data_IF_611606764016
#
_entry.id   IF_611606764016
#
_cell.length_a   1.000
_cell.length_b   1.000
_cell.length_c   1.000
_cell.angle_alpha   90.00
_cell.angle_beta   90.00
_cell.angle_gamma   90.00
#
_symmetry.space_group_name_H-M   'P 1'
#
loop_
_entity.id
_entity.type
_entity.pdbx_description
1 polymer ?
#
# COMPACT_ATOMS: atom_id res chain seq x y z
N UNK A 1 -16.13 32.51 -26.67
CA UNK A 1 -15.50 32.96 -25.53
C UNK A 1 -15.65 32.19 -24.30
N UNK A 2 -16.66 31.91 -23.51
CA UNK A 2 -17.38 30.85 -22.56
C UNK A 2 -16.74 29.40 -22.79
N UNK A 3 -16.92 29.16 -23.22
CA UNK A 3 -16.36 27.52 -24.11
C UNK A 3 -14.90 27.40 -23.82
N UNK A 4 -14.10 28.45 -24.59
CA UNK A 4 -12.81 28.35 -24.53
C UNK A 4 -12.24 28.44 -22.92
N UNK A 5 -13.07 29.01 -22.35
CA UNK A 5 -12.41 29.66 -20.62
C UNK A 5 -12.89 28.40 -19.75
N UNK A 6 -14.26 27.73 -19.98
CA UNK A 6 -14.65 26.17 -19.33
C UNK A 6 -13.10 25.00 -19.65
N UNK A 7 -13.04 25.42 -20.97
CA UNK A 7 -12.06 24.04 -21.73
C UNK A 7 -10.47 23.85 -20.87
N UNK A 8 -10.12 25.22 -20.79
CA UNK A 8 -9.08 25.75 -19.77
C UNK A 8 -9.12 25.31 -18.87
N UNK A 9 -10.59 25.98 -17.78
CA UNK A 9 -10.47 25.20 -15.93
C UNK A 9 -10.61 23.73 -16.52
N UNK A 10 -10.86 23.30 -17.04
CA UNK A 10 -11.12 21.38 -17.24
C UNK A 10 -9.86 20.94 -17.42
N UNK A 11 -9.17 21.39 -18.32
CA UNK A 11 -7.62 21.12 -18.39
C UNK A 11 -6.76 20.94 -17.28
N UNK A 12 -7.10 22.39 -16.67
CA UNK A 12 -6.10 22.94 -15.23
C UNK A 12 -6.95 21.78 -14.28
N UNK A 13 -7.95 21.55 -14.20
CA UNK A 13 -8.49 20.66 -12.90
C UNK A 13 -7.62 19.10 -12.73
N UNK A 14 -7.64 18.54 -14.43
CA UNK A 14 -7.54 17.62 -14.94
C UNK A 14 -5.49 17.48 -14.38
N UNK A 15 -4.90 18.27 -14.68
CA UNK A 15 -3.48 18.62 -14.42
C UNK A 15 -3.76 18.56 -12.42
N UNK A 16 -4.43 18.80 -12.02
CA UNK A 16 -4.74 19.18 -10.39
C UNK A 16 -5.08 17.54 -10.28
N UNK A 17 -5.64 17.20 -10.16
CA UNK A 17 -6.21 15.51 -10.25
C UNK A 17 -4.85 14.86 -10.15
N UNK A 18 -4.21 15.08 -11.23
CA UNK A 18 -3.27 13.91 -11.46
C UNK A 18 -2.24 14.25 -10.83
N UNK A 19 -1.58 15.93 -10.41
CA UNK A 19 -0.67 15.84 -9.56
C UNK A 19 -1.09 15.15 -7.83
N UNK A 20 -2.29 15.86 -7.95
CA UNK A 20 -2.48 15.07 -6.92
C UNK A 20 -3.07 13.60 -6.07
N UNK A 21 -2.90 13.09 -7.19
CA UNK A 21 -2.76 11.26 -7.11
C UNK A 21 -0.97 11.05 -7.60
N UNK A 22 -0.32 11.52 -7.66
CA UNK A 22 1.24 11.20 -7.56
C UNK A 22 1.82 11.64 -6.76
N UNK A 23 0.99 12.72 -6.05
CA UNK A 23 1.87 13.29 -4.42
C UNK A 23 1.09 12.32 -3.32
N UNK A 24 -0.27 12.09 -3.83
CA UNK A 24 -0.82 10.59 -2.53
C UNK A 24 0.21 9.34 -2.78
N UNK A 25 0.66 8.92 -4.41
CA UNK A 25 1.20 7.81 -3.95
C UNK A 25 3.01 7.89 -3.88
N UNK A 26 3.57 9.42 -4.03
CA UNK A 26 5.01 9.50 -3.47
C UNK A 26 4.98 9.23 -1.79
N UNK A 27 3.84 9.91 -1.18
CA UNK A 27 3.24 9.33 0.04
C UNK A 27 3.53 7.40 1.20
N UNK A 28 2.74 7.07 0.37
CA UNK A 28 2.64 5.83 -0.19
C UNK A 28 4.10 5.07 -0.01
N UNK A 29 5.07 5.13 -0.94
CA UNK A 29 6.37 5.19 -0.73
C UNK A 29 7.20 5.47 -0.17
N UNK A 30 7.06 6.92 0.78
CA UNK A 30 7.74 6.95 1.74
C UNK A 30 7.14 6.04 2.65
N UNK A 31 5.63 5.82 3.29
CA UNK A 31 5.86 4.65 3.90
C UNK A 31 6.28 3.35 3.95
N UNK A 32 6.18 2.80 2.67
CA UNK A 32 6.47 1.41 1.75
C UNK A 32 8.33 1.52 2.75
N UNK A 33 9.10 2.43 1.85
CA UNK A 33 10.26 2.44 2.34
C UNK A 33 10.40 2.37 3.94
N UNK A 34 9.49 2.66 5.07
CA UNK A 34 10.05 3.01 6.45
C UNK A 34 9.69 1.17 6.56
N UNK A 35 8.50 0.64 6.26
CA UNK A 35 8.62 -0.49 6.51
C UNK A 35 9.44 -2.00 6.29
N UNK A 36 10.15 -1.27 5.03
CA UNK A 36 10.95 -2.31 4.42
C UNK A 36 12.61 -2.06 5.47
N UNK A 37 12.67 -0.36 5.67
CA UNK A 37 14.28 -0.43 6.83
C UNK A 37 13.96 -1.08 8.15
N UNK A 38 12.22 -1.28 8.57
CA UNK A 38 12.37 -1.90 9.79
C UNK A 38 12.39 -3.38 10.11
N UNK A 39 12.02 -3.83 9.04
CA UNK A 39 11.85 -5.66 8.69
C UNK A 39 13.64 -6.01 9.40
N UNK A 40 14.86 -5.94 8.88
CA UNK A 40 16.13 -6.41 9.36
C UNK A 40 16.02 -6.55 10.36
N UNK A 41 15.96 -5.11 11.54
CA UNK A 41 15.90 -5.03 12.18
C UNK A 41 15.07 -5.91 13.43
N UNK A 42 13.47 -5.85 12.81
CA UNK A 42 12.80 -7.51 13.15
C UNK A 42 13.45 -8.71 13.29
N UNK A 43 13.88 -8.72 12.14
CA UNK A 43 14.23 -9.92 11.62
C UNK A 43 15.88 -10.04 12.97
N UNK A 44 16.61 -9.51 13.13
CA UNK A 44 18.09 -9.25 13.50
C UNK A 44 17.35 -9.34 14.85
N UNK A 45 16.34 -9.04 15.51
CA UNK A 45 16.08 -9.16 17.23
C UNK A 45 15.27 -10.68 17.39
N UNK A 46 14.29 -11.04 15.90
CA UNK A 46 13.51 -12.22 16.94
C UNK A 46 14.75 -13.13 16.54
N UNK A 47 15.59 -13.52 15.66
CA UNK A 47 16.76 -14.45 15.05
C UNK A 47 17.58 -14.57 16.85
N UNK A 48 17.99 -13.52 17.55
CA UNK A 48 18.56 -13.73 18.56
C UNK A 48 17.85 -14.72 19.51
N UNK A 49 16.81 -14.62 19.61
CA UNK A 49 15.89 -15.64 20.62
C UNK A 49 15.34 -17.00 19.99
N UNK A 50 14.53 -16.93 18.69
CA UNK A 50 14.46 -18.01 17.74
C UNK A 50 15.52 -18.90 16.41
N UNK A 51 16.28 -19.30 17.08
CA UNK A 51 17.62 -19.25 16.17
C UNK A 51 16.99 -20.73 15.21
N UNK A 52 16.13 -21.40 15.36
CA UNK A 52 15.42 -22.15 14.63
C UNK A 52 14.33 -22.27 14.01
N UNK A 53 14.03 -21.07 13.75
CA UNK A 53 12.86 -20.77 12.46
C UNK A 53 13.62 -19.80 11.78
N UNK A 54 14.72 -20.37 10.49
CA UNK A 54 15.57 -20.22 9.82
C UNK A 54 14.34 -19.68 8.33
N UNK A 55 13.66 -20.99 8.46
CA UNK A 55 12.84 -20.55 7.47
C UNK A 55 11.65 -19.20 7.18
N UNK A 56 11.32 -18.90 8.50
CA UNK A 56 10.37 -17.79 8.64
C UNK A 56 11.65 -16.58 8.12
N UNK A 57 12.21 -16.60 8.73
CA UNK A 57 13.50 -15.49 8.27
C UNK A 57 13.68 -15.24 6.27
N UNK A 58 14.23 -16.21 6.09
CA UNK A 58 14.33 -16.18 4.74
C UNK A 58 12.91 -15.75 3.39
N UNK A 59 11.38 -16.60 4.36
CA UNK A 59 10.26 -15.99 3.36
C UNK A 59 10.17 -14.32 4.07
N UNK A 60 10.44 -13.97 5.33
CA UNK A 60 10.35 -12.02 4.98
C UNK A 60 11.23 -11.40 4.67
N UNK A 61 12.45 -12.21 4.24
CA UNK A 61 13.67 -11.41 3.67
C UNK A 61 13.46 -11.62 1.85
N UNK A 62 13.10 -12.41 1.72
CA UNK A 62 12.87 -12.84 0.39
C UNK A 62 11.14 -11.74 -0.10
N UNK A 63 10.32 -11.83 0.64
CA UNK A 63 8.84 -10.87 0.30
C UNK A 63 9.20 -9.70 0.83
N UNK A 64 10.66 -9.24 1.54
CA UNK A 64 10.69 -7.83 1.33
C UNK A 64 11.54 -7.03 -0.49
N UNK A 65 12.17 -8.08 -0.52
CA UNK A 65 13.24 -7.94 -1.89
C UNK A 65 12.66 -7.96 -2.80
N UNK A 66 11.23 -8.52 -2.97
CA UNK A 66 10.17 -9.02 -3.88
C UNK A 66 9.58 -7.68 -4.27
N UNK A 67 8.93 -7.27 -2.58
CA UNK A 67 8.34 -5.50 -2.39
C UNK A 67 8.87 -4.46 -2.91
N UNK A 68 10.42 -4.53 -2.51
CA UNK A 68 11.14 -3.70 -3.27
C UNK A 68 11.36 -3.52 -4.36
N UNK A 69 11.39 -4.58 -5.06
CA UNK A 69 11.61 -4.66 -6.68
C UNK A 69 10.46 -4.42 -7.57
N UNK A 70 9.13 -4.32 -7.00
CA UNK A 70 8.05 -4.25 -8.01
C UNK A 70 8.09 -2.90 -8.70
N UNK A 71 7.35 -2.88 -9.77
CA UNK A 71 7.41 -2.37 -10.77
C UNK A 71 6.05 -1.64 -11.18
N UNK A 72 5.05 -2.29 -11.02
CA UNK A 72 3.49 -1.86 -11.38
C UNK A 72 3.00 -2.22 -10.47
N UNK A 73 1.34 -1.15 -10.24
CA UNK A 73 0.48 -1.30 -9.35
C UNK A 73 0.37 -2.72 -8.82
N UNK A 74 -0.10 -3.46 -10.20
CA UNK A 74 -0.85 -5.47 -9.12
C UNK A 74 0.63 -5.67 -8.89
N UNK A 75 2.37 -5.57 -9.18
CA UNK A 75 3.14 -5.84 -8.58
C UNK A 75 3.36 -5.57 -7.21
N UNK A 76 3.24 -4.19 -6.86
CA UNK A 76 2.77 -3.73 -5.30
C UNK A 76 1.88 -4.28 -4.41
N UNK A 77 0.48 -4.21 -5.14
CA UNK A 77 -0.23 -4.63 -4.54
C UNK A 77 -0.17 -6.63 -4.15
N UNK A 78 0.46 -7.60 -4.54
CA UNK A 78 0.91 -9.03 -3.79
C UNK A 78 2.07 -8.65 -3.64
N UNK A 79 3.05 -8.20 -3.70
CA UNK A 79 4.17 -8.22 -3.21
C UNK A 79 4.17 -7.84 -1.25
N UNK A 80 3.32 -6.54 -1.44
CA UNK A 80 3.09 -6.47 -0.30
C UNK A 80 2.06 -7.17 0.71
N UNK A 81 1.31 -7.78 0.13
CA UNK A 81 0.15 -8.61 0.92
C UNK A 81 1.10 -10.00 1.16
N UNK A 82 2.24 -10.47 0.16
CA UNK A 82 2.77 -11.29 0.78
C UNK A 82 3.57 -11.21 2.45
N UNK A 83 4.47 -10.16 1.75
CA UNK A 83 4.89 -9.02 2.93
C UNK A 83 4.41 -9.24 3.93
N UNK A 84 3.41 -8.69 4.07
CA UNK A 84 2.29 -8.14 5.58
C UNK A 84 2.32 -9.85 5.82
N UNK A 85 1.68 -10.71 5.29
CA UNK A 85 1.69 -12.24 6.02
C UNK A 85 2.75 -12.87 6.61
N UNK A 86 3.94 -12.83 6.14
CA UNK A 86 5.61 -13.20 6.31
C UNK A 86 5.93 -12.30 7.43
N UNK A 87 5.84 -10.56 7.22
CA UNK A 87 5.84 -10.08 9.18
C UNK A 87 5.09 -10.61 10.00
N UNK A 88 3.64 -10.50 10.09
CA UNK A 88 2.69 -11.45 10.81
C UNK A 88 3.10 -12.75 10.97
N UNK A 89 3.62 -13.55 10.50
CA UNK A 89 4.26 -14.59 11.12
C UNK A 89 5.36 -14.74 11.88
N UNK A 90 5.72 -14.02 11.88
CA UNK A 90 7.06 -13.92 12.62
C UNK A 90 6.72 -12.90 14.02
N UNK A 91 6.01 -12.08 14.09
CA UNK A 91 4.83 -12.10 15.17
C UNK A 91 4.62 -13.32 15.50
N UNK A 92 4.14 -13.74 15.28
CA UNK A 92 3.15 -15.37 15.26
C UNK A 92 4.48 -16.11 16.31
N UNK A 93 5.63 -16.21 16.04
CA UNK A 93 6.79 -16.97 16.21
C UNK A 93 7.23 -16.60 17.79
N UNK A 94 7.16 -15.14 18.14
CA UNK A 94 7.11 -14.85 19.27
C UNK A 94 6.23 -15.09 20.16
N UNK A 95 4.71 -15.51 20.20
CA UNK A 95 4.28 -16.24 21.44
C UNK A 95 4.65 -17.66 21.75
N UNK A 96 5.45 -18.47 20.96
CA UNK A 96 6.60 -19.51 21.43
C UNK A 96 7.42 -19.14 22.37
N UNK A 97 7.70 -17.63 22.67
CA UNK A 97 9.49 -17.61 23.13
C UNK A 97 9.21 -15.91 23.97
N UNK A 98 8.84 -16.65 25.10
CA UNK A 98 8.24 -15.95 26.22
C UNK A 98 9.32 -14.70 26.56
N UNK A 99 10.69 -14.72 26.29
CA UNK A 99 11.53 -13.50 26.69
C UNK A 99 11.69 -12.93 25.45
N UNK A 100 11.25 -13.02 24.21
CA UNK A 100 11.63 -12.30 22.55
C UNK A 100 10.25 -11.60 23.35
N UNK A 101 9.14 -11.89 23.58
CA UNK A 101 7.58 -11.26 23.52
C UNK A 101 8.22 -10.60 25.05
N UNK A 102 8.65 -10.91 25.79
CA UNK A 102 9.23 -9.40 27.03
C UNK A 102 9.75 -8.57 26.42
N UNK A 103 10.71 -8.52 25.28
CA UNK A 103 11.95 -7.55 24.80
C UNK A 103 11.38 -6.31 24.67
N UNK A 104 11.96 -5.43 25.14
CA UNK A 104 11.92 -3.87 24.55
C UNK A 104 11.85 -3.10 23.07
N UNK A 105 13.22 -4.01 22.86
CA UNK A 105 13.35 -3.81 21.26
C UNK A 105 12.37 -4.12 20.36
N UNK A 106 11.92 -6.07 20.55
CA UNK A 106 10.74 -6.39 19.70
C UNK A 106 9.81 -5.95 20.06
N UNK A 107 9.07 -5.31 20.96
CA UNK A 107 7.92 -4.54 21.31
C UNK A 107 7.79 -3.16 20.94
N UNK A 108 8.75 -2.35 20.63
CA UNK A 108 8.89 -1.04 19.75
C UNK A 108 8.74 -1.60 18.46
N UNK A 109 9.37 -2.27 17.67
CA UNK A 109 9.42 -2.64 16.29
C UNK A 109 8.41 -3.16 15.73
N UNK A 110 8.10 -3.96 17.06
CA UNK A 110 6.01 -4.39 16.52
C UNK A 110 5.61 -3.55 16.85
N UNK A 111 5.10 -1.90 17.88
CA UNK A 111 4.13 -0.86 17.64
C UNK A 111 4.79 0.11 16.21
N UNK A 112 6.17 0.25 15.98
CA UNK A 112 6.23 1.18 14.75
C UNK A 112 6.22 0.46 13.69
N UNK A 113 6.35 -0.64 13.28
CA UNK A 113 5.49 -1.72 12.43
C UNK A 113 3.94 -1.45 12.34
N UNK A 114 3.47 -1.88 13.44
CA UNK A 114 1.91 -1.16 13.35
C UNK A 114 1.19 0.25 12.91
N UNK A 115 1.70 1.04 13.29
CA UNK A 115 2.06 2.54 12.95
C UNK A 115 2.47 2.66 11.57
N UNK A 116 3.20 2.42 10.81
CA UNK A 116 3.25 2.45 9.72
C UNK A 116 2.41 1.26 8.74
N UNK A 117 1.81 0.64 8.87
CA UNK A 117 0.87 -0.45 8.62
C UNK A 117 -0.38 0.51 8.40
N UNK A 118 -0.82 1.27 9.80
CA UNK A 118 -2.00 1.92 9.48
C UNK A 118 -1.53 3.51 8.73
N UNK A 119 -0.66 3.71 8.40
CA UNK A 119 -0.49 4.61 7.88
C UNK A 119 -0.14 4.31 5.93
N UNK A 120 0.11 3.54 6.23
CA UNK A 120 0.16 2.91 4.44
C UNK A 120 -1.16 2.95 4.00
N UNK A 121 -2.26 2.24 5.03
CA UNK A 121 -3.96 2.22 5.05
C UNK A 121 -4.49 3.47 4.47
N UNK A 122 -4.25 4.16 5.45
CA UNK A 122 -4.62 5.87 5.43
C UNK A 122 -4.16 6.24 3.97
N UNK A 123 -2.56 6.25 3.53
CA UNK A 123 -2.22 6.74 2.54
C UNK A 123 -2.97 5.71 1.33
N UNK A 124 -3.15 4.87 0.91
CA UNK A 124 -3.67 4.30 -0.03
C UNK A 124 -5.17 4.57 0.08
N UNK A 125 -5.96 4.53 0.74
CA UNK A 125 -7.31 5.06 0.83
C UNK A 125 -7.37 6.42 0.22
N UNK A 126 -6.19 7.64 0.85
CA UNK A 126 -6.02 8.77 -0.13
C UNK A 126 -5.78 8.60 -1.19
N UNK A 127 -4.75 8.03 -1.88
CA UNK A 127 -4.40 7.61 -3.44
C UNK A 127 -5.69 6.93 -3.91
N UNK A 128 -6.56 6.40 -3.30
CA UNK A 128 -7.68 5.57 -4.04
C UNK A 128 -8.34 6.39 -4.44
N UNK A 129 -8.89 7.36 -3.57
CA UNK A 129 -9.73 8.66 -3.71
C UNK A 129 -9.55 9.31 -4.61
N UNK A 130 -8.27 9.91 -4.89
CA UNK A 130 -7.79 10.67 -5.87
C UNK A 130 -7.80 10.38 -7.40
N UNK A 131 -7.50 8.91 -7.54
CA UNK A 131 -7.70 8.31 -8.15
C UNK A 131 -9.12 7.95 -8.64
N UNK A 132 -9.89 7.64 -7.93
CA UNK A 132 -11.37 7.84 -8.42
C UNK A 132 -11.65 9.30 -8.83
N UNK A 133 -11.40 10.44 -8.26
CA UNK A 133 -11.74 11.68 -8.93
C UNK A 133 -11.38 11.74 -10.04
N UNK A 134 -10.09 11.18 -10.48
CA UNK A 134 -9.59 11.40 -11.63
C UNK A 134 -10.32 10.90 -12.81
N UNK A 135 -10.23 9.44 -12.18
CA UNK A 135 -10.65 8.33 -13.50
C UNK A 135 -12.40 8.86 -13.76
N UNK A 136 -12.99 9.30 -12.47
CA UNK A 136 -14.61 9.49 -13.08
C UNK A 136 -14.61 11.06 -13.99
N UNK A 137 -13.70 12.15 -13.42
CA UNK A 137 -13.41 13.31 -14.72
C UNK A 137 -13.13 12.83 -16.04
N UNK A 138 -12.18 11.71 -16.67
CA UNK A 138 -11.90 11.17 -17.57
C UNK A 138 -13.18 10.74 -18.17
N UNK A 139 -14.07 9.99 -17.37
CA UNK A 139 -15.14 9.45 -18.13
C UNK A 139 -16.29 9.89 -18.25
N UNK A 140 -16.42 11.33 -17.63
CA UNK A 140 -17.80 11.80 -17.24
C UNK A 140 -18.04 12.54 -18.25
N UNK A 141 -19.08 12.96 -19.30
CA UNK A 141 -19.71 14.01 -19.92
C UNK A 141 -19.38 15.30 -18.92
N UNK A 142 -18.89 16.19 -19.88
CA UNK A 142 -18.25 17.04 -20.82
C UNK A 142 -17.14 16.66 -20.68
N UNK A 143 -16.31 16.33 -19.48
CA UNK A 143 -14.66 15.84 -19.08
C UNK A 143 -14.18 14.61 -20.47
N UNK A 144 -14.73 14.33 -20.70
CA UNK A 144 -14.30 12.86 -21.83
C UNK A 144 -13.80 13.16 -23.03
N UNK A 145 -14.01 14.43 -23.38
CA UNK A 145 -14.32 14.90 -24.74
C UNK A 145 -12.84 16.14 -24.46
N UNK A 146 -12.42 16.90 -23.42
CA UNK A 146 -11.47 17.24 -23.13
C UNK A 146 -9.84 16.01 -22.56
N UNK A 147 -10.67 15.27 -22.09
CA UNK A 147 -9.84 14.20 -21.14
C UNK A 147 -9.38 13.35 -22.55
N UNK A 148 -9.72 13.04 -23.71
CA UNK A 148 -9.48 12.73 -25.15
C UNK A 148 -8.72 13.29 -25.95
N UNK A 149 -8.57 14.65 -26.00
CA UNK A 149 -8.36 15.65 -26.51
C UNK A 149 -7.07 15.43 -26.10
N UNK A 150 -6.80 16.17 -24.98
CA UNK A 150 -5.33 15.95 -24.45
C UNK A 150 -4.84 14.86 -23.63
N UNK A 151 -5.40 13.71 -24.02
CA UNK A 151 -4.57 12.40 -23.54
C UNK A 151 -4.49 11.82 -22.28
N UNK A 152 -5.49 12.27 -21.67
CA UNK A 152 -5.71 12.21 -20.16
C UNK A 152 -5.90 10.47 -20.16
N UNK A 153 -4.88 9.63 -19.41
CA UNK A 153 -5.38 8.05 -18.96
C UNK A 153 -5.64 7.62 -17.39
N UNK A 154 -6.53 7.14 -17.47
CA UNK A 154 -7.33 6.49 -16.13
C UNK A 154 -5.34 6.05 -15.43
N UNK A 155 -5.72 6.40 -14.25
CA UNK A 155 -4.62 5.41 -13.17
C UNK A 155 -5.31 4.39 -12.38
N UNK A 156 -4.55 3.60 -12.10
CA UNK A 156 -4.64 1.85 -11.62
C UNK A 156 -5.07 2.07 -10.16
N UNK A 157 -5.99 1.57 -9.49
CA UNK A 157 -6.00 1.26 -7.98
C UNK A 157 -4.69 0.99 -7.10
N UNK A 158 -4.77 1.28 -5.96
CA UNK A 158 -3.97 0.30 -5.07
C UNK A 158 -4.58 -0.40 -4.12
N UNK A 159 -5.14 -1.99 -4.69
CA UNK A 159 -5.88 -2.60 -3.99
C UNK A 159 -4.56 -3.42 -3.22
N UNK A 160 -4.90 -3.89 -1.79
CA UNK A 160 -4.16 -4.78 -1.32
C UNK A 160 -5.19 -6.19 -1.30
N UNK A 161 -4.31 -7.16 -1.34
CA UNK A 161 -5.21 -8.60 -1.64
C UNK A 161 -6.16 -9.13 -0.45
N UNK A 162 -5.93 -8.51 0.90
CA UNK A 162 -6.95 -8.48 1.74
C UNK A 162 -8.49 -7.58 1.49
N UNK A 163 -8.71 -7.02 0.42
CA UNK A 163 -9.97 -6.39 0.22
C UNK A 163 -10.90 -7.47 -0.43
N UNK A 164 -10.19 -8.43 -0.96
CA UNK A 164 -10.74 -9.37 -1.82
C UNK A 164 -11.29 -10.42 -0.85
N UNK A 165 -11.18 -10.26 0.43
CA UNK A 165 -12.06 -11.17 1.52
C UNK A 165 -13.36 -10.57 1.97
N UNK A 166 -13.19 -9.15 2.15
CA UNK A 166 -14.00 -8.36 1.99
C UNK A 166 -15.34 -7.96 1.03
N UNK A 167 -14.82 -8.35 -0.20
CA UNK A 167 -15.71 -8.07 -1.08
C UNK A 167 -16.72 -9.64 -1.07
N UNK A 168 -16.45 -10.82 -1.02
CA UNK A 168 -17.44 -12.13 -0.73
C UNK A 168 -18.20 -11.56 0.06
N UNK A 169 -19.31 -11.63 -0.84
CA UNK A 169 -20.76 -11.83 0.10
C UNK A 169 -20.89 -12.87 1.58
N UNK A 170 -21.11 -12.60 2.24
CA UNK A 170 -21.18 -12.93 3.54
C UNK A 170 -22.59 -13.32 3.35
N UNK A 171 -22.51 -15.43 2.49
CA UNK A 171 -23.75 -15.36 2.64
C UNK A 171 -24.51 -15.72 4.00
N UNK A 172 -25.42 -15.27 4.05
CA UNK A 172 -26.67 -14.99 5.85
C UNK A 172 -27.15 -15.72 5.03
N UNK A 173 -27.17 -17.62 5.71
CA UNK A 173 -28.16 -18.39 6.15
C UNK A 173 -29.37 -17.86 6.94
N UNK A 174 -30.35 -17.50 7.07
CA UNK A 174 -31.42 -17.45 8.22
C UNK A 174 -31.97 -18.63 8.16
#
# INVERSE_FOLDING_TARGET
>A
VAVVLWAVYLYNKFISWRIRAEEAWADIEVQLKRRYDLIPNLVSTVKGYATHESTAFEKVTQARASAMSAKTMGDHSKSEAILGQAVTGLFGIAEAYPDLKANTNFLELQRELSDTENKIQAARRFYNTNVRDLNTAIEQFPGNIIAGFFKFVKKEFFDLADDDVAQKNVEVKF
#
